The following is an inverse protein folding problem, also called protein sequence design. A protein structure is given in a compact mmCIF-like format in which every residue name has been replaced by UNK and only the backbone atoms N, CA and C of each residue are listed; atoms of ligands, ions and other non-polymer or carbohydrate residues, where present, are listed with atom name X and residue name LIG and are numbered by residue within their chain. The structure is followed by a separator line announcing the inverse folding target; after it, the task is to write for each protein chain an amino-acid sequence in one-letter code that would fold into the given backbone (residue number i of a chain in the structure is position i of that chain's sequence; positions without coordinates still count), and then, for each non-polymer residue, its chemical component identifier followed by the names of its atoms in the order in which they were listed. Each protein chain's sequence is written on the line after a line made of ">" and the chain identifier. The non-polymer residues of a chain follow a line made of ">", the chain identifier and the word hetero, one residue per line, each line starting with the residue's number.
data_IF_668250983115
#
_entry.id   IF_668250983115
#
_cell.length_a   1.000
_cell.length_b   1.000
_cell.length_c   1.000
_cell.angle_alpha   90.00
_cell.angle_beta   90.00
_cell.angle_gamma   90.00
#
_symmetry.space_group_name_H-M   'P 1'
#
loop_
_entity.id
_entity.type
_entity.pdbx_description
1 polymer ?
#
# COMPACT_ATOMS: atom_id res chain seq x y z
N UNK A 1 -23.94 20.20 23.94
CA UNK A 1 -22.77 20.30 22.43
C UNK A 1 -22.69 18.92 22.38
N UNK A 2 -23.03 18.38 21.22
CA UNK A 2 -21.91 17.09 20.75
C UNK A 2 -21.02 17.08 20.60
N UNK A 3 -20.28 16.08 20.69
CA UNK A 3 -18.65 15.83 20.67
C UNK A 3 -18.82 15.44 18.94
N UNK A 4 -18.19 15.80 18.27
CA UNK A 4 -17.53 15.90 16.69
C UNK A 4 -17.42 14.34 16.74
N UNK A 5 -17.41 13.78 16.03
CA UNK A 5 -17.39 11.82 15.63
C UNK A 5 -15.89 11.95 15.21
N UNK A 6 -15.39 10.78 16.37
CA UNK A 6 -13.81 10.69 16.25
C UNK A 6 -13.43 10.85 14.57
N UNK A 7 -12.04 10.97 14.39
CA UNK A 7 -11.61 11.57 12.83
C UNK A 7 -11.91 12.81 12.06
N UNK A 8 -13.13 13.36 12.95
CA UNK A 8 -14.00 14.49 12.44
C UNK A 8 -14.00 16.12 13.27
N UNK A 9 -13.39 16.25 14.06
CA UNK A 9 -12.69 17.53 15.37
C UNK A 9 -12.11 18.55 13.96
N UNK A 10 -12.82 19.47 14.10
CA UNK A 10 -12.70 20.53 12.84
C UNK A 10 -11.65 21.29 13.47
N UNK A 11 -11.30 21.29 14.66
CA UNK A 11 -9.91 21.89 15.47
C UNK A 11 -8.63 21.02 15.05
N UNK A 12 -9.00 19.89 14.51
CA UNK A 12 -7.26 19.32 13.79
C UNK A 12 -7.31 19.34 12.71
N UNK A 13 -6.17 20.15 12.31
CA UNK A 13 -5.98 20.94 11.30
C UNK A 13 -5.13 19.76 10.54
N UNK A 14 -3.89 18.97 11.10
CA UNK A 14 -3.56 18.14 10.60
C UNK A 14 -3.14 17.11 11.87
N UNK A 15 -2.84 16.11 10.90
CA UNK A 15 -2.57 14.51 11.01
C UNK A 15 -1.25 13.77 10.68
N UNK A 16 -0.51 13.26 11.91
CA UNK A 16 0.53 12.49 11.47
C UNK A 16 -0.18 10.75 11.03
N UNK A 17 0.06 10.72 9.87
CA UNK A 17 -0.24 9.08 9.90
C UNK A 17 0.89 8.46 8.77
N UNK A 18 1.43 7.34 10.07
CA UNK A 18 2.68 6.52 9.92
C UNK A 18 1.98 5.45 9.27
N UNK A 19 2.32 5.07 8.11
CA UNK A 19 2.56 3.34 7.75
C UNK A 19 3.96 2.92 7.58
N UNK A 20 3.90 1.81 8.12
CA UNK A 20 5.50 0.51 8.15
C UNK A 20 4.89 0.19 6.88
N UNK A 21 6.27 0.32 5.61
CA UNK A 21 6.31 -0.45 4.99
C UNK A 21 7.41 -1.97 4.46
N UNK A 22 7.01 -3.09 4.41
CA UNK A 22 8.12 -4.24 3.99
C UNK A 22 8.29 -4.56 2.86
N UNK A 23 8.67 -5.18 2.03
CA UNK A 23 8.77 -5.82 1.21
C UNK A 23 10.18 -6.90 0.99
N UNK A 24 9.44 -8.25 0.97
CA UNK A 24 10.31 -9.25 0.34
C UNK A 24 10.43 -9.76 -0.76
N UNK A 25 11.19 -10.43 -1.17
CA UNK A 25 11.59 -11.07 -2.50
C UNK A 25 11.52 -12.34 -2.50
N UNK A 26 10.42 -12.98 -3.32
CA UNK A 26 9.92 -14.23 -3.16
C UNK A 26 11.09 -14.83 -4.52
N UNK A 27 10.82 -14.41 -5.06
CA UNK A 27 11.87 -14.54 -6.57
C UNK A 27 12.51 -13.07 -7.19
N UNK A 28 13.55 -12.91 -7.83
CA UNK A 28 13.89 -12.05 -8.78
C UNK A 28 13.05 -10.88 -9.17
N UNK A 29 11.71 -11.42 -9.45
CA UNK A 29 10.91 -10.63 -10.37
C UNK A 29 9.58 -10.51 -9.45
N UNK A 30 8.81 -11.30 -8.75
CA UNK A 30 7.65 -11.83 -7.53
C UNK A 30 8.53 -11.11 -6.09
N UNK A 31 7.61 -10.23 -5.46
CA UNK A 31 7.63 -9.57 -4.88
C UNK A 31 5.96 -9.01 -3.55
N UNK A 32 6.36 -9.32 -2.57
CA UNK A 32 5.68 -9.45 -1.55
C UNK A 32 5.28 -8.24 -0.11
N UNK A 33 5.17 -7.44 -1.09
CA UNK A 33 4.87 -6.07 -0.07
C UNK A 33 3.36 -5.78 0.81
N UNK A 34 4.09 -5.91 2.23
CA UNK A 34 2.84 -5.63 3.35
C UNK A 34 3.55 -3.97 3.53
N UNK A 35 2.25 -3.21 4.04
CA UNK A 35 1.94 -2.05 4.88
C UNK A 35 1.28 -2.34 6.14
N UNK A 36 1.34 -1.90 6.81
CA UNK A 36 0.51 -1.72 7.90
C UNK A 36 0.66 -0.31 8.99
N UNK A 37 -0.85 -0.17 9.57
CA UNK A 37 -0.91 1.24 9.89
C UNK A 37 -1.08 1.15 11.79
N UNK A 38 0.39 0.64 12.17
CA UNK A 38 0.69 1.07 13.63
C UNK A 38 -0.84 -0.10 14.33
N UNK A 39 -0.90 -1.09 14.44
CA UNK A 39 -1.88 -1.80 14.96
C UNK A 39 -3.44 -1.75 14.14
N UNK A 40 -3.49 -0.93 13.48
CA UNK A 40 -4.65 -0.92 12.85
C UNK A 40 -5.09 -1.69 11.21
N UNK A 41 -4.46 -2.71 11.79
CA UNK A 41 -4.87 -3.62 10.73
C UNK A 41 -3.21 -3.53 9.49
N UNK A 42 -3.05 -4.70 8.83
CA UNK A 42 -1.66 -4.93 7.57
C UNK A 42 -2.58 -5.23 5.84
N UNK A 43 -2.26 -4.59 4.95
CA UNK A 43 -2.83 -5.26 3.87
C UNK A 43 -1.05 -5.31 3.16
N UNK A 44 -0.80 -6.67 2.00
CA UNK A 44 -0.40 -7.39 1.30
C UNK A 44 -0.76 -7.57 -0.13
N UNK A 45 0.38 -7.07 -0.76
CA UNK A 45 -0.01 -7.25 -2.18
C UNK A 45 1.38 -7.88 -2.81
N UNK A 46 0.79 -9.17 -3.88
CA UNK A 46 1.87 -9.57 -4.71
C UNK A 46 2.22 -8.77 -5.84
N UNK A 47 3.46 -8.62 -6.28
CA UNK A 47 3.92 -7.72 -8.10
C UNK A 47 4.29 -8.57 -8.63
N UNK A 48 4.71 -8.43 -9.62
CA UNK A 48 5.32 -9.53 -10.90
C UNK A 48 5.73 -8.31 -12.01
N UNK A 49 6.84 -8.50 -12.19
CA UNK A 49 7.48 -7.92 -13.18
C UNK A 49 6.99 -7.99 -14.66
N UNK A 50 6.38 -9.24 -15.42
CA UNK A 50 5.40 -9.55 -16.30
C UNK A 50 6.29 -10.42 -16.72
N UNK A 51 5.86 -11.16 -18.36
CA UNK A 51 6.44 -11.73 -18.66
C UNK A 51 7.69 -11.08 -19.73
N UNK A 52 7.24 -9.78 -20.39
CA UNK A 52 8.43 -9.45 -21.15
C UNK A 52 9.59 -8.85 -20.35
N UNK A 53 9.72 -9.09 -18.78
CA UNK A 53 10.66 -8.62 -17.94
C UNK A 53 11.14 -9.94 -17.18
N UNK A 54 10.65 -11.15 -17.43
CA UNK A 54 11.43 -12.28 -17.06
C UNK A 54 10.50 -12.70 -15.79
N UNK A 55 9.43 -12.07 -15.75
CA UNK A 55 8.39 -12.50 -14.71
C UNK A 55 7.53 -13.52 -15.18
N UNK A 56 6.64 -13.91 -14.18
CA UNK A 56 5.56 -15.17 -14.61
C UNK A 56 4.36 -14.89 -14.39
N UNK A 57 4.11 -13.09 -14.91
CA UNK A 57 2.47 -12.46 -14.97
C UNK A 57 1.78 -13.05 -13.94
N UNK A 58 2.18 -13.63 -12.94
CA UNK A 58 1.18 -13.97 -11.55
C UNK A 58 0.17 -13.07 -11.17
N UNK A 59 1.24 -11.82 -11.26
CA UNK A 59 0.47 -10.56 -10.41
C UNK A 59 0.63 -9.22 -10.89
N UNK A 60 -0.14 -8.03 -10.73
CA UNK A 60 0.24 -6.95 -11.17
C UNK A 60 1.40 -6.36 -11.39
N UNK A 61 2.15 -5.80 -12.24
CA UNK A 61 3.31 -5.23 -12.59
C UNK A 61 3.82 -4.19 -11.50
N UNK A 62 4.73 -4.03 -10.92
CA UNK A 62 5.22 -2.56 -10.15
C UNK A 62 4.28 -1.38 -10.83
N UNK A 63 4.41 -0.85 -12.27
CA UNK A 63 4.39 -0.29 -12.97
C UNK A 63 2.66 0.03 -12.79
N UNK A 64 1.53 -1.04 -12.88
CA UNK A 64 0.66 -0.72 -13.24
C UNK A 64 -0.14 -0.18 -11.26
N UNK A 65 0.64 -0.53 -10.37
CA UNK A 65 0.43 0.18 -9.10
C UNK A 65 0.70 1.26 -9.03
N UNK A 66 1.81 1.59 -8.99
CA UNK A 66 2.18 3.29 -9.50
C UNK A 66 0.99 3.78 -10.39
N UNK A 67 0.44 3.59 -11.08
CA UNK A 67 -0.78 3.81 -12.03
C UNK A 67 -2.02 3.97 -11.69
N UNK A 68 -2.22 3.10 -10.91
CA UNK A 68 -3.32 3.04 -9.85
C UNK A 68 -3.04 3.93 -8.74
N UNK A 69 -2.26 4.19 -8.18
CA UNK A 69 -1.79 5.26 -7.29
C UNK A 69 -2.35 6.73 -7.82
N UNK A 70 -1.61 6.96 -8.66
CA UNK A 70 -1.64 8.28 -9.43
C UNK A 70 -3.13 8.78 -9.55
N UNK A 71 -3.77 7.56 -10.48
CA UNK A 71 -5.34 7.66 -11.12
C UNK A 71 -6.18 8.55 -9.94
N UNK A 72 -5.93 8.66 -8.86
CA UNK A 72 -6.57 8.75 -7.54
C UNK A 72 -6.07 9.66 -6.67
#
# INVERSE_FOLDING_TARGET
>A
MSAAPEGLNPKVETREIVFDASVDLVTPFLKLATVSRGGAGHMTFASDEGPSLGGLGSAPTPLMYFSAALAF
#
